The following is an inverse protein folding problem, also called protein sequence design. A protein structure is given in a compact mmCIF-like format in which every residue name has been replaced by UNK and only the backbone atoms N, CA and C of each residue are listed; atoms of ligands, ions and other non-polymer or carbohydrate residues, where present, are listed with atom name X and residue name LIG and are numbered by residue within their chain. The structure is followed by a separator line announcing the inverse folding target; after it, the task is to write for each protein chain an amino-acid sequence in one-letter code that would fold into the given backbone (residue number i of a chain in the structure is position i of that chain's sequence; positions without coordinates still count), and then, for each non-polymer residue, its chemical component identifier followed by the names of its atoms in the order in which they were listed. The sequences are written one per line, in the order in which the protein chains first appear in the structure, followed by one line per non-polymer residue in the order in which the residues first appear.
data_IF_078942172724
#
_entry.id   IF_078942172724
#
_cell.length_a   1.000
_cell.length_b   1.000
_cell.length_c   1.000
_cell.angle_alpha   90.00
_cell.angle_beta   90.00
_cell.angle_gamma   90.00
#
_symmetry.space_group_name_H-M   'P 1'
#
loop_
_entity.id
_entity.type
_entity.pdbx_description
1 polymer ?
#
# COMPACT_ATOMS: atom_id res chain seq x y z
N UNK A 1 -4.41 19.90 -7.75
CA UNK A 1 -4.80 21.19 -7.82
C UNK A 1 -3.79 21.98 -8.49
N UNK A 2 -4.10 22.38 -9.82
CA UNK A 2 -3.26 23.40 -10.33
C UNK A 2 -3.80 24.60 -10.10
N UNK A 3 -2.69 26.36 -10.65
CA UNK A 3 -2.86 27.31 -10.63
C UNK A 3 -4.01 27.73 -11.23
N UNK A 4 -4.44 27.21 -12.41
CA UNK A 4 -6.03 27.45 -13.10
C UNK A 4 -6.73 27.24 -12.22
N UNK A 5 -6.62 26.01 -11.75
CA UNK A 5 -8.31 25.49 -10.99
C UNK A 5 -8.68 26.43 -9.72
N UNK A 6 -7.53 27.08 -9.26
CA UNK A 6 -7.75 28.57 -8.51
C UNK A 6 -8.25 29.51 -8.61
N UNK A 7 -7.50 29.68 -9.95
CA UNK A 7 -8.00 31.04 -10.75
C UNK A 7 -9.51 31.02 -10.99
N UNK A 8 -9.85 29.59 -11.12
CA UNK A 8 -11.39 29.99 -12.36
C UNK A 8 -12.29 29.79 -10.95
N UNK A 9 -12.36 28.93 -9.66
CA UNK A 9 -12.84 29.13 -8.19
C UNK A 9 -12.95 30.39 -8.13
N UNK A 10 -11.60 31.38 -7.86
CA UNK A 10 -11.63 32.42 -7.63
C UNK A 10 -12.60 33.34 -8.50
N UNK A 11 -12.73 33.53 -9.93
CA UNK A 11 -13.79 33.81 -10.37
C UNK A 11 -14.82 33.70 -10.52
N UNK A 12 -15.38 32.55 -10.47
CA UNK A 12 -16.43 32.30 -9.96
C UNK A 12 -17.28 32.89 -8.39
N UNK A 13 -16.47 32.52 -7.79
CA UNK A 13 -16.76 33.38 -6.43
C UNK A 13 -17.15 35.14 -6.63
N UNK A 14 -16.00 35.42 -7.33
CA UNK A 14 -15.72 37.24 -7.83
C UNK A 14 -17.33 37.22 -8.81
N UNK A 15 -17.85 36.92 -9.33
CA UNK A 15 -19.20 36.61 -9.96
C UNK A 15 -20.23 36.68 -9.64
N UNK A 16 -19.99 35.99 -8.42
CA UNK A 16 -21.86 35.42 -7.87
C UNK A 16 -21.96 34.03 -8.34
N UNK A 17 -21.32 33.61 -9.16
CA UNK A 17 -21.79 32.12 -9.74
C UNK A 17 -21.19 30.80 -9.01
N UNK A 18 -21.76 30.77 -7.77
CA UNK A 18 -22.23 29.94 -6.21
C UNK A 18 -22.48 28.39 -6.98
N UNK A 19 -23.28 28.54 -7.96
CA UNK A 19 -23.16 26.55 -8.44
C UNK A 19 -22.43 26.71 -9.28
N UNK A 20 -21.20 27.14 -9.91
CA UNK A 20 -20.81 26.85 -10.42
C UNK A 20 -19.22 26.59 -10.00
N UNK A 21 -18.81 27.37 -8.87
CA UNK A 21 -17.99 27.46 -7.82
C UNK A 21 -18.01 26.22 -7.07
N UNK A 22 -18.99 25.59 -6.36
CA UNK A 22 -19.69 24.58 -6.01
C UNK A 22 -18.98 23.00 -6.68
N UNK A 23 -19.86 23.23 -7.86
CA UNK A 23 -19.24 22.27 -8.67
C UNK A 23 -17.94 22.08 -9.23
N UNK A 24 -17.14 23.09 -9.25
CA UNK A 24 -15.49 23.12 -9.30
C UNK A 24 -14.65 22.27 -7.82
N UNK A 25 -15.53 22.38 -6.87
CA UNK A 25 -15.09 22.65 -5.30
C UNK A 25 -15.24 20.65 -5.56
N UNK A 26 -16.43 20.27 -5.68
CA UNK A 26 -16.78 18.93 -6.05
C UNK A 26 -15.80 18.00 -7.07
N UNK A 27 -15.45 18.67 -7.83
CA UNK A 27 -14.69 18.14 -9.01
C UNK A 27 -13.55 18.13 -8.19
N UNK A 28 -12.82 19.32 -7.75
CA UNK A 28 -10.98 18.99 -7.07
C UNK A 28 -11.34 18.19 -5.71
N UNK A 29 -12.47 17.98 -5.34
CA UNK A 29 -12.10 17.46 -4.13
C UNK A 29 -12.09 15.88 -4.21
N UNK A 30 -13.21 15.27 -5.88
CA UNK A 30 -12.72 14.08 -6.33
C UNK A 30 -11.86 13.84 -6.98
N UNK A 31 -10.77 14.68 -7.19
CA UNK A 31 -9.54 14.56 -7.87
C UNK A 31 -8.57 14.20 -6.99
N UNK A 32 -8.70 15.07 -5.60
CA UNK A 32 -7.94 15.20 -4.66
C UNK A 32 -7.80 13.61 -4.35
N UNK A 33 -8.98 13.20 -3.58
CA UNK A 33 -9.53 11.99 -3.10
C UNK A 33 -8.63 10.53 -3.98
N UNK A 34 -8.81 10.72 -5.83
CA UNK A 34 -8.25 10.13 -6.69
C UNK A 34 -6.44 9.74 -6.39
N UNK A 35 -6.01 10.87 -6.13
CA UNK A 35 -4.28 11.20 -6.27
C UNK A 35 -3.89 10.22 -5.29
N UNK A 36 -4.90 10.59 -3.72
CA UNK A 36 -4.66 9.57 -2.66
C UNK A 36 -4.21 8.22 -2.77
N UNK A 37 -5.76 8.13 -3.27
CA UNK A 37 -5.95 6.21 -3.15
C UNK A 37 -4.89 6.07 -4.51
N UNK A 38 -4.30 6.69 -5.69
CA UNK A 38 -3.12 6.21 -6.33
C UNK A 38 -2.18 6.02 -5.50
N UNK A 39 -1.55 6.88 -5.01
CA UNK A 39 -0.47 7.04 -4.02
C UNK A 39 -0.40 5.71 -2.94
N UNK A 40 -1.67 5.26 -2.23
CA UNK A 40 -1.71 4.24 -1.46
C UNK A 40 -1.65 3.26 -1.97
N UNK A 41 -2.24 3.20 -3.39
CA UNK A 41 -1.78 1.72 -4.21
C UNK A 41 -0.51 1.49 -4.94
N UNK A 42 0.20 3.04 -4.85
CA UNK A 42 1.91 2.46 -5.07
C UNK A 42 2.90 1.93 -3.76
N UNK A 43 2.24 2.12 -2.69
CA UNK A 43 2.91 1.25 -1.26
C UNK A 43 2.19 0.26 -1.82
N UNK A 44 1.00 0.17 -1.47
CA UNK A 44 0.19 -1.16 -1.67
C UNK A 44 1.07 -2.09 -2.84
N UNK A 45 1.49 -1.47 -3.94
CA UNK A 45 2.08 -2.51 -4.72
C UNK A 45 3.40 -3.13 -4.45
N UNK A 46 4.08 -1.90 -3.97
CA UNK A 46 5.78 -2.11 -2.82
C UNK A 46 5.30 -3.38 -2.07
N UNK A 47 4.45 -3.54 -1.27
CA UNK A 47 4.17 -4.36 -0.20
C UNK A 47 3.98 -5.63 -0.80
N UNK A 48 3.39 -5.61 -1.85
CA UNK A 48 2.80 -7.11 -2.48
C UNK A 48 4.15 -7.74 -3.09
N UNK A 49 4.97 -6.86 -3.77
CA UNK A 49 6.20 -7.45 -4.37
C UNK A 49 6.93 -8.40 -3.45
N UNK A 50 7.29 -7.68 -2.03
CA UNK A 50 7.85 -8.07 -1.35
C UNK A 50 7.23 -9.37 -0.45
N UNK A 51 5.98 -9.10 -0.23
CA UNK A 51 5.29 -10.50 0.50
C UNK A 51 5.17 -11.46 -0.47
N UNK A 52 5.46 -11.01 -2.17
CA UNK A 52 5.37 -12.17 -3.26
C UNK A 52 6.84 -13.13 -2.43
N UNK A 53 7.40 -11.96 -3.05
CA UNK A 53 9.32 -12.77 -3.09
C UNK A 53 9.11 -13.78 -1.63
N UNK A 54 9.03 -12.97 -0.84
CA UNK A 54 8.71 -13.67 0.78
C UNK A 54 8.07 -14.96 0.44
N UNK A 55 6.76 -15.12 0.16
CA UNK A 55 6.39 -16.39 0.02
C UNK A 55 6.95 -17.53 -1.01
N UNK A 56 7.39 -17.19 -2.38
CA UNK A 56 7.99 -17.96 -3.35
C UNK A 56 9.51 -18.04 -2.67
N UNK A 57 10.86 -17.51 -2.50
CA UNK A 57 11.60 -18.13 -1.78
C UNK A 57 11.95 -18.54 -0.29
N UNK A 58 10.41 -18.63 0.67
CA UNK A 58 10.41 -19.23 1.57
C UNK A 58 11.29 -18.00 2.88
N UNK A 59 11.82 -17.22 2.62
CA UNK A 59 13.02 -15.80 3.37
C UNK A 59 12.61 -14.59 3.61
N UNK A 60 12.69 -14.35 4.83
CA UNK A 60 12.85 -12.58 4.55
C UNK A 60 14.33 -12.21 5.32
N UNK A 61 14.21 -10.69 4.07
CA UNK A 61 15.36 -9.91 3.98
C UNK A 61 15.62 -8.58 5.31
N UNK A 62 16.47 -8.00 5.75
CA UNK A 62 16.07 -6.81 6.14
C UNK A 62 15.93 -5.82 5.22
N UNK A 63 16.06 -5.79 4.14
CA UNK A 63 15.85 -4.94 2.67
C UNK A 63 14.51 -5.54 2.58
N UNK A 64 14.03 -6.39 2.48
CA UNK A 64 12.06 -6.50 2.31
C UNK A 64 11.57 -5.93 3.43
N UNK A 65 12.07 -6.73 4.81
CA UNK A 65 11.53 -6.18 6.16
C UNK A 65 10.92 -4.51 6.14
N UNK A 66 12.21 -3.85 5.19
CA UNK A 66 12.44 -2.54 5.75
C UNK A 66 11.29 -1.99 5.05
N UNK A 67 11.31 -2.51 3.49
CA UNK A 67 10.64 -2.18 2.13
C UNK A 67 8.76 -2.70 2.75
N UNK A 68 8.26 -3.25 3.38
CA UNK A 68 7.06 -3.64 3.31
C UNK A 68 6.56 -2.70 4.69
N UNK A 69 7.42 -3.03 5.70
CA UNK A 69 7.53 -1.81 7.19
C UNK A 69 6.86 -0.45 6.66
N UNK A 70 7.91 -0.02 5.39
CA UNK A 70 8.11 1.36 5.14
C UNK A 70 6.44 1.86 3.79
N UNK A 71 6.27 0.72 2.77
CA UNK A 71 5.41 0.91 3.00
C UNK A 71 3.87 0.99 3.78
N UNK A 72 3.69 0.19 4.78
CA UNK A 72 2.58 -0.05 5.54
C UNK A 72 2.88 1.83 6.52
N UNK A 73 3.09 1.78 7.15
CA UNK A 73 3.45 3.32 7.07
C UNK A 73 3.36 4.22 6.41
N UNK A 74 3.31 4.56 5.26
CA UNK A 74 3.07 5.78 4.42
C UNK A 74 1.62 5.40 3.89
N UNK A 75 1.00 4.38 4.38
CA UNK A 75 -0.48 4.01 3.77
C UNK A 75 -1.00 4.30 4.74
N UNK A 76 -0.75 4.34 6.02
CA UNK A 76 -1.02 4.71 7.30
C UNK A 76 -1.51 6.20 7.12
N UNK A 77 -0.30 6.42 7.10
CA UNK A 77 -0.23 7.85 6.65
C UNK A 77 -1.13 8.97 5.68
N UNK A 78 -1.00 8.49 4.71
CA UNK A 78 -2.04 8.72 3.83
C UNK A 78 -3.58 8.47 3.56
N UNK A 79 -3.99 7.09 4.11
CA UNK A 79 -4.83 6.75 4.28
C UNK A 79 -6.10 7.22 5.51
N UNK A 80 -5.76 8.12 6.01
CA UNK A 80 -6.09 8.56 7.57
C UNK A 80 -6.74 10.06 6.72
N UNK A 81 -8.01 10.36 6.66
CA UNK A 81 -7.90 11.68 5.93
C UNK A 81 -7.86 13.10 6.83
N UNK A 82 -7.43 14.19 6.26
CA UNK A 82 -7.39 15.29 7.35
C UNK A 82 -8.39 15.52 8.24
N UNK A 83 -9.58 15.23 8.90
CA UNK A 83 -10.34 15.39 9.64
C UNK A 83 -10.28 14.38 10.68
N UNK A 84 -9.04 13.54 10.29
CA UNK A 84 -8.49 12.35 11.43
C UNK A 84 -9.81 11.38 11.99
N UNK A 85 -11.14 10.92 10.85
CA UNK A 85 -11.35 10.32 12.05
C UNK A 85 -12.34 9.43 10.48
N UNK A 86 -12.04 9.07 9.76
CA UNK A 86 -12.37 9.01 8.10
C UNK A 86 -11.14 8.10 7.36
N UNK A 87 -11.60 7.58 6.68
CA UNK A 87 -10.34 6.59 5.78
C UNK A 87 -10.53 6.80 4.33
N UNK A 88 -9.52 7.10 3.52
CA UNK A 88 -9.63 7.04 1.73
C UNK A 88 -10.48 5.82 1.79
N UNK A 89 -9.53 4.54 2.02
CA UNK A 89 -9.98 3.03 1.54
C UNK A 89 -10.23 2.29 3.19
N UNK A 90 -11.65 2.05 3.59
CA UNK A 90 -11.50 1.27 4.65
C UNK A 90 -11.31 -0.02 4.54
N UNK A 91 -11.48 -0.83 6.06
CA UNK A 91 -10.91 -1.91 6.21
C UNK A 91 -11.19 -3.25 5.30
N UNK A 92 -12.90 -3.20 4.88
CA UNK A 92 -13.65 -4.13 4.16
C UNK A 92 -13.08 -3.95 2.65
N UNK A 93 -12.72 -2.58 2.24
CA UNK A 93 -12.23 -2.44 0.74
C UNK A 93 -10.83 -2.67 0.47
N UNK A 94 -10.23 -3.26 1.04
CA UNK A 94 -8.62 -4.04 1.08
C UNK A 94 -8.84 -4.74 0.06
N UNK A 95 -9.41 -5.43 0.17
CA UNK A 95 -9.41 -6.93 -0.76
C UNK A 95 -9.96 -6.02 -2.21
N UNK A 96 -10.69 -5.23 -2.74
CA UNK A 96 -10.94 -4.87 -4.04
C UNK A 96 -9.44 -4.04 -4.65
N UNK A 97 -8.77 -3.48 -3.51
CA UNK A 97 -7.63 -2.48 -4.06
C UNK A 97 -6.45 -3.61 -4.04
N UNK A 98 -6.14 -4.12 -3.55
CA UNK A 98 -5.29 -5.31 -3.71
C UNK A 98 -5.60 -6.15 -4.81
N UNK A 99 -6.68 -6.67 -5.26
CA UNK A 99 -7.08 -7.05 -6.52
C UNK A 99 -6.86 -6.06 -7.79
N UNK A 100 -6.78 -5.61 -7.86
CA UNK A 100 -6.85 -4.41 -8.33
C UNK A 100 -5.16 -4.06 -8.91
N UNK A 101 -3.89 -4.81 -7.90
CA UNK A 101 -2.32 -3.79 -8.47
C UNK A 101 -1.67 -5.41 -8.32
N UNK A 102 -2.45 -6.69 -7.90
CA UNK A 102 -1.63 -7.94 -7.38
C UNK A 102 -1.13 -8.35 -8.82
N UNK A 103 -1.40 -8.62 -9.93
CA UNK A 103 -1.09 -8.63 -11.11
C UNK A 103 0.39 -7.68 -11.86
N UNK A 104 0.20 -6.54 -11.18
CA UNK A 104 1.36 -6.07 -11.50
C UNK A 104 2.30 -5.85 -10.90
N UNK A 105 2.38 -6.23 -9.38
CA UNK A 105 2.95 -6.71 -8.03
C UNK A 105 3.62 -7.54 -8.30
N UNK A 106 3.09 -8.90 -9.12
CA UNK A 106 3.46 -10.41 -9.56
C UNK A 106 4.88 -10.13 -10.54
N UNK A 107 4.19 -9.57 -11.96
CA UNK A 107 5.16 -8.85 -12.65
C UNK A 107 6.54 -8.27 -12.07
N UNK A 108 6.06 -7.20 -11.44
CA UNK A 108 7.69 -6.37 -10.84
C UNK A 108 8.13 -7.15 -10.19
N UNK A 109 7.67 -7.99 -8.74
CA UNK A 109 8.60 -9.20 -8.20
C UNK A 109 9.49 -9.99 -8.94
N UNK A 110 9.06 -10.10 -10.44
CA UNK A 110 9.60 -11.53 -11.48
C UNK A 110 10.59 -10.41 -11.66
N UNK A 111 11.32 -9.33 -11.82
CA UNK A 111 12.43 -9.04 -11.70
C UNK A 111 13.45 -9.12 -10.83
N UNK A 112 13.23 -9.29 -9.88
CA UNK A 112 13.89 -9.96 -8.39
C UNK A 112 13.86 -10.87 -7.81
N UNK A 113 13.01 -11.66 -7.65
CA UNK A 113 12.40 -12.89 -7.50
C UNK A 113 13.36 -14.00 -7.28
N UNK A 114 14.30 -14.75 -7.02
CA UNK A 114 15.00 -15.69 -7.67
C UNK A 114 16.47 -15.22 -7.94
N UNK A 115 16.99 -14.20 -7.81
CA UNK A 115 17.84 -13.26 -8.51
C UNK A 115 17.47 -13.01 -9.75
N UNK A 116 16.12 -12.79 -9.86
CA UNK A 116 15.99 -12.52 -11.60
C UNK A 116 15.86 -13.26 -12.37
N UNK A 117 15.98 -14.66 -12.31
CA UNK A 117 15.78 -16.08 -13.18
C UNK A 117 14.44 -16.48 -13.17
N UNK A 118 13.31 -16.29 -13.00
CA UNK A 118 12.20 -15.97 -12.98
C UNK A 118 11.49 -15.00 -13.59
N UNK A 119 10.13 -15.72 -14.80
CA UNK A 119 10.12 -14.62 -15.43
C UNK A 119 8.53 -14.52 -15.01
N UNK A 120 8.07 -13.33 -15.38
CA UNK A 120 6.60 -13.02 -15.06
C UNK A 120 5.53 -14.23 -14.82
N UNK A 121 5.84 -15.09 -15.87
CA UNK A 121 4.98 -16.09 -15.92
C UNK A 121 5.10 -17.27 -15.02
N UNK A 122 6.34 -17.45 -15.11
CA UNK A 122 6.48 -18.44 -14.09
C UNK A 122 6.62 -18.07 -12.63
N UNK A 123 6.72 -16.83 -12.30
CA UNK A 123 6.47 -15.90 -11.01
C UNK A 123 4.75 -16.35 -10.72
N UNK A 124 4.38 -15.91 -11.70
CA UNK A 124 2.46 -16.05 -11.40
C UNK A 124 1.68 -17.50 -11.32
N UNK A 125 2.73 -18.75 -11.94
CA UNK A 125 2.29 -20.01 -11.38
C UNK A 125 2.72 -20.57 -10.14
N UNK A 126 4.00 -20.07 -9.25
CA UNK A 126 4.62 -20.03 -8.00
C UNK A 126 3.48 -19.48 -7.25
N UNK A 127 3.47 -17.88 -7.30
CA UNK A 127 2.12 -17.49 -6.43
C UNK A 127 0.79 -17.95 -6.01
N UNK A 128 0.92 -18.12 -4.44
CA UNK A 128 -0.69 -18.64 -3.84
C UNK A 128 -0.98 -17.56 -3.64
N UNK A 129 -1.99 -16.39 -4.76
CA UNK A 129 -2.62 -15.57 -4.12
C UNK A 129 -3.08 -15.15 -3.44
N UNK A 130 -3.99 -16.38 -3.30
CA UNK A 130 -4.72 -16.15 -1.77
C UNK A 130 -4.21 -15.76 -0.38
N UNK A 131 -2.73 -16.20 -0.22
CA UNK A 131 -2.49 -16.82 0.82
C UNK A 131 -1.03 -14.85 0.91
N UNK A 132 -1.29 -14.89 0.00
CA UNK A 132 -0.44 -13.23 -0.25
C UNK A 132 -1.81 -12.08 0.27
N UNK A 133 -2.99 -12.43 -1.01
CA UNK A 133 -3.73 -11.33 0.52
C UNK A 133 -3.91 -11.72 1.38
N UNK A 134 -4.29 -12.54 1.65
CA UNK A 134 -4.37 -12.63 3.24
C UNK A 134 -3.47 -12.05 4.60
N UNK A 135 -2.56 -12.52 4.14
CA UNK A 135 -0.81 -11.70 4.59
C UNK A 135 -1.00 -10.23 4.22
N UNK A 136 -1.47 -9.96 3.01
CA UNK A 136 -1.86 -8.04 2.94
C UNK A 136 -2.41 -7.96 3.96
N UNK A 137 -3.60 -8.24 3.77
CA UNK A 137 -5.07 -7.61 4.60
C UNK A 137 -4.58 -7.62 6.16
N UNK A 138 -3.69 -8.95 7.17
CA UNK A 138 -3.64 -8.45 8.04
C UNK A 138 -2.34 -7.79 8.56
N UNK A 139 -1.85 -7.37 8.02
CA UNK A 139 -0.52 -6.50 7.99
C UNK A 139 -1.49 -5.02 7.64
N UNK A 140 -2.28 -4.79 6.58
CA UNK A 140 -3.19 -3.51 6.57
C UNK A 140 -4.09 -3.58 7.82
N UNK A 141 -4.56 -4.21 8.49
CA UNK A 141 -5.52 -3.99 9.44
C UNK A 141 -4.63 -3.48 10.75
N UNK A 142 -4.23 -3.66 11.09
CA UNK A 142 -2.58 -3.26 11.66
C UNK A 142 -2.41 -1.35 11.74
N UNK A 143 -3.30 -1.43 10.66
CA UNK A 143 -3.37 0.40 10.61
C UNK A 143 -3.98 1.09 11.15
N UNK A 144 -5.34 0.10 11.62
CA UNK A 144 -6.56 0.91 11.75
C UNK A 144 -6.79 0.57 13.67
N UNK A 145 -6.13 -0.60 14.03
CA UNK A 145 -5.65 -0.64 15.41
C UNK A 145 -4.58 0.53 16.32
N UNK A 146 -3.52 0.57 15.71
CA UNK A 146 -2.15 1.70 16.11
C UNK A 146 -2.10 2.61 15.93
N UNK A 147 -1.35 3.48 16.72
CA UNK A 147 -0.76 4.43 16.40
C UNK A 147 0.52 4.46 15.43
N UNK A 148 0.48 5.93 15.04
CA UNK A 148 1.64 5.88 14.14
C UNK A 148 3.26 5.16 15.09
N UNK A 149 3.68 5.87 16.34
CA UNK A 149 4.35 5.20 16.82
C UNK A 149 4.79 4.26 17.42
N UNK A 150 3.80 3.47 17.97
CA UNK A 150 4.38 2.16 17.55
C UNK A 150 4.17 0.98 16.68
N UNK A 151 3.43 1.34 15.81
CA UNK A 151 2.90 0.37 14.47
C UNK A 151 4.29 -0.11 13.90
N UNK A 152 5.32 0.15 13.91
CA UNK A 152 6.29 -0.41 13.59
C UNK A 152 7.26 -1.33 14.23
N UNK A 153 6.96 -1.81 15.47
CA UNK A 153 7.25 -2.81 16.37
C UNK A 153 6.93 -4.07 15.99
N UNK A 154 5.00 -3.27 16.08
CA UNK A 154 4.04 -4.29 15.87
C UNK A 154 4.22 -4.76 14.42
N UNK A 155 4.21 -4.63 13.16
CA UNK A 155 4.40 -4.42 11.96
C UNK A 155 5.87 -5.67 12.15
N UNK A 156 6.90 -5.48 12.75
CA UNK A 156 8.01 -6.15 12.84
C UNK A 156 7.71 -8.02 13.35
N UNK A 157 6.97 -7.95 14.09
CA UNK A 157 6.41 -8.66 15.01
C UNK A 157 5.20 -10.01 14.38
N UNK A 158 4.62 -9.01 13.65
CA UNK A 158 3.79 -9.90 12.20
C UNK A 158 4.99 -10.48 10.89
N UNK A 159 5.46 -9.32 10.63
CA UNK A 159 6.41 -10.06 9.50
C UNK A 159 7.40 -11.18 10.09
N UNK A 160 7.91 -11.65 11.38
CA UNK A 160 8.39 -12.50 11.95
C UNK A 160 7.82 -13.84 11.64
N UNK A 161 6.13 -14.20 11.68
CA UNK A 161 5.28 -14.81 11.20
C UNK A 161 5.23 -15.16 9.74
N UNK A 162 6.18 -14.65 9.30
CA UNK A 162 6.23 -14.66 7.65
C UNK A 162 7.23 -15.71 7.14
N UNK A 163 6.91 -16.94 6.45
CA UNK A 163 8.00 -17.59 5.76
C UNK A 163 9.21 -17.05 5.96
N UNK A 164 10.50 -17.59 6.76
CA UNK A 164 11.88 -17.40 7.03
C UNK A 164 11.52 -15.98 7.82
N UNK A 165 10.90 -15.26 8.81
CA UNK A 165 10.62 -14.25 9.77
C UNK A 165 11.32 -14.55 10.91
N UNK A 166 11.36 -15.98 11.84
CA UNK A 166 12.14 -16.20 12.46
C UNK A 166 13.12 -16.13 12.55
N UNK A 167 14.04 -16.13 10.96
CA UNK A 167 15.24 -16.32 11.54
C UNK A 167 16.03 -14.83 10.84
N UNK A 168 14.87 -14.52 10.27
CA UNK A 168 15.12 -12.86 10.03
C UNK A 168 15.19 -11.96 11.82
N UNK A 169 14.59 -12.07 12.65
CA UNK A 169 14.37 -12.11 13.80
C UNK A 169 15.74 -12.26 14.67
N UNK A 170 16.07 -13.27 14.87
CA UNK A 170 16.56 -13.81 15.51
C UNK A 170 18.20 -14.20 15.01
N UNK A 171 18.37 -14.02 14.06
CA UNK A 171 19.33 -13.70 13.08
C UNK A 171 19.41 -15.74 12.43
N UNK A 172 20.26 -16.09 11.61
CA UNK A 172 20.48 -17.26 11.03
C UNK A 172 21.65 -17.70 12.39
N UNK A 173 20.86 -18.71 13.14
CA UNK A 173 21.85 -19.46 14.19
C UNK A 173 22.57 -20.76 12.81
N UNK A 174 23.47 -20.47 12.81
CA UNK A 174 24.44 -21.35 11.56
C UNK A 174 24.46 -23.01 12.04
N UNK A 175 23.40 -23.34 10.75
CA UNK A 175 24.22 -24.74 10.79
C UNK A 175 24.66 -25.07 10.26
#
# INVERSE_FOLDING_TARGET
MTTQELIDLRTCIMEGRNHDALALIDELDAMSKKDIIRKIKSYLTVMLIHLIKNQVEGRLTNSWAASIRYAIIEIQVLNLRPNKTSYYIKEDEWGKAIAQVIEAAIRDASVEALDGNCSPFQLKEMVETAQVTENALSLLSLIYAHQPEIIAAIIDDNLALLPGGEDWKFGRKNK
#
